data_IF_941130192628
#
_entry.id   IF_941130192628
#
_cell.length_a   1.000
_cell.length_b   1.000
_cell.length_c   1.000
_cell.angle_alpha   90.00
_cell.angle_beta   90.00
_cell.angle_gamma   90.00
#
_symmetry.space_group_name_H-M   'P 1'
#
loop_
_entity.id
_entity.type
_entity.pdbx_description
1 polymer ?
#
# COMPACT_ATOMS: atom_id res chain seq x y z
N UNK A 1 5.99 1.14 -0.36
CA UNK A 1 5.73 -0.06 0.13
C UNK A 1 7.27 0.02 0.81
N UNK A 2 8.59 -0.83 -0.25
CA UNK A 2 9.54 -0.97 0.52
C UNK A 2 10.03 0.08 2.02
N UNK A 3 9.93 1.21 1.45
CA UNK A 3 10.33 1.94 2.61
C UNK A 3 9.37 2.01 3.61
N UNK A 4 8.23 1.68 3.41
CA UNK A 4 7.06 1.38 4.64
C UNK A 4 7.38 0.44 5.56
N UNK A 5 7.84 -0.86 5.07
CA UNK A 5 8.56 -2.14 5.27
C UNK A 5 9.51 -2.09 6.28
N UNK A 6 10.09 -1.39 5.82
CA UNK A 6 11.72 -1.39 6.52
C UNK A 6 11.80 -0.55 7.68
N UNK A 7 10.80 0.88 7.62
CA UNK A 7 10.85 1.56 8.27
C UNK A 7 10.25 0.76 9.95
N UNK A 8 9.98 1.98 10.94
CA UNK A 8 9.45 1.04 12.10
C UNK A 8 7.84 0.92 12.06
N UNK A 9 7.60 1.20 10.94
CA UNK A 9 5.91 1.08 10.59
C UNK A 9 5.61 -0.66 10.17
N UNK A 10 7.25 -1.12 9.65
CA UNK A 10 6.67 -2.60 9.59
C UNK A 10 5.76 -2.58 8.12
N UNK A 11 5.12 -2.05 8.31
CA UNK A 11 3.41 -2.38 7.26
C UNK A 11 2.44 -1.57 6.89
N UNK A 12 1.75 -1.06 6.68
CA UNK A 12 0.70 -0.19 6.07
C UNK A 12 -0.22 -0.62 6.52
N UNK A 13 -1.20 -1.80 6.37
CA UNK A 13 -1.87 -2.83 7.11
C UNK A 13 -3.55 -1.95 6.58
N UNK A 14 -3.80 -0.86 5.57
CA UNK A 14 -4.69 -0.91 5.18
C UNK A 14 -4.54 -0.48 3.62
N UNK A 15 -3.48 -0.63 2.95
CA UNK A 15 -3.18 -0.37 1.58
C UNK A 15 -4.60 -0.10 0.67
N UNK A 16 -5.20 0.53 0.38
CA UNK A 16 -6.26 0.84 -1.20
C UNK A 16 -5.86 1.78 -2.10
N UNK A 17 -7.00 1.65 -3.06
CA UNK A 17 -6.96 2.66 -3.92
C UNK A 17 -7.06 3.88 -3.30
N UNK A 18 -7.90 4.44 -2.48
CA UNK A 18 -8.15 5.41 -1.78
C UNK A 18 -7.05 6.05 -0.99
N UNK A 19 -6.31 5.37 -0.65
CA UNK A 19 -5.01 5.95 0.02
C UNK A 19 -3.59 5.71 -0.95
N UNK A 20 -4.00 5.55 -1.82
CA UNK A 20 -2.64 6.17 -3.17
C UNK A 20 -3.07 7.37 -3.98
N UNK A 21 -2.79 8.79 -3.16
CA UNK A 21 -3.02 9.80 -3.53
C UNK A 21 -2.15 10.70 -4.46
N UNK A 22 -2.56 11.16 -6.03
CA UNK A 22 -1.35 12.08 -6.55
C UNK A 22 -1.59 13.09 -5.87
N UNK A 23 -0.75 14.17 -5.90
CA UNK A 23 -0.46 15.40 -5.31
C UNK A 23 -0.28 16.29 -6.76
N UNK A 24 -0.34 17.73 -6.51
CA UNK A 24 -0.28 18.89 -7.95
C UNK A 24 1.05 18.47 -8.85
N UNK A 25 1.85 17.49 -8.26
CA UNK A 25 3.33 17.35 -9.02
C UNK A 25 3.27 15.93 -10.18
N UNK A 26 1.87 15.88 -10.06
CA UNK A 26 1.44 13.95 -10.38
C UNK A 26 2.58 13.17 -9.70
N UNK A 27 2.90 13.27 -8.63
CA UNK A 27 3.45 12.30 -7.57
C UNK A 27 2.95 11.78 -6.66
N UNK A 28 2.72 10.05 -7.03
CA UNK A 28 2.03 8.91 -5.84
C UNK A 28 2.17 8.90 -4.88
N UNK A 29 1.58 9.75 -3.84
CA UNK A 29 1.79 9.57 -2.71
C UNK A 29 0.85 8.16 -1.57
N UNK A 30 1.33 7.84 -1.10
CA UNK A 30 0.74 6.61 -0.26
C UNK A 30 0.01 7.02 1.43
N UNK A 31 -0.92 7.33 1.51
CA UNK A 31 -1.58 7.91 2.92
C UNK A 31 -1.92 6.85 3.64
N UNK A 32 -2.23 7.34 4.95
CA UNK A 32 -3.11 6.69 6.27
C UNK A 32 -2.21 5.10 6.63
N UNK A 33 -1.07 5.05 6.61
CA UNK A 33 -0.14 3.86 7.09
C UNK A 33 -0.16 4.70 8.62
N UNK A 34 0.70 3.88 9.32
CA UNK A 34 0.77 4.05 10.88
C UNK A 34 -0.06 4.55 12.00
N UNK A 35 -1.44 4.28 11.35
CA UNK A 35 -3.01 4.71 12.41
C UNK A 35 -3.38 3.91 13.12
N UNK A 36 -2.46 2.55 13.33
CA UNK A 36 -3.22 1.58 13.61
C UNK A 36 -3.53 1.26 15.21
N UNK A 37 -2.43 1.91 15.87
CA UNK A 37 -2.70 1.87 17.34
C UNK A 37 -4.13 2.65 17.22
N UNK A 38 -3.92 4.12 16.93
CA UNK A 38 -4.80 4.82 17.20
C UNK A 38 -6.27 4.28 16.84
N UNK A 39 -6.30 3.18 15.95
CA UNK A 39 -7.92 3.00 15.51
C UNK A 39 -8.21 1.82 16.39
N UNK A 40 -7.26 1.21 16.77
CA UNK A 40 -7.25 0.06 18.03
C UNK A 40 -8.51 -0.20 18.88
N UNK A 41 -9.12 1.07 19.43
CA UNK A 41 -10.18 0.76 20.38
C UNK A 41 -11.13 1.81 20.08
N UNK A 42 -11.13 2.21 19.16
CA UNK A 42 -12.45 3.50 18.69
C UNK A 42 -13.46 2.77 17.69
N UNK A 43 -14.50 2.58 18.23
CA UNK A 43 -16.07 2.32 17.58
C UNK A 43 -16.03 3.50 16.74
N UNK A 44 -16.24 3.00 15.42
CA UNK A 44 -16.30 4.00 13.92
C UNK A 44 -17.62 4.77 14.60
N UNK A 45 -17.96 5.95 14.35
CA UNK A 45 -18.73 6.83 14.14
C UNK A 45 -19.63 5.76 13.12
N UNK A 46 -21.39 5.90 13.33
CA UNK A 46 -22.30 5.13 12.00
C UNK A 46 -21.56 5.25 10.72
N UNK A 47 -21.72 6.72 10.63
CA UNK A 47 -20.96 7.02 9.20
C UNK A 47 -19.77 7.27 9.01
N UNK A 48 -19.10 6.25 9.17
CA UNK A 48 -17.32 5.91 8.91
C UNK A 48 -17.77 4.30 8.98
N UNK A 49 -18.60 4.19 9.11
CA UNK A 49 -18.74 2.48 9.09
C UNK A 49 -18.83 1.61 7.79
N UNK A 50 -19.51 2.37 7.06
CA UNK A 50 -19.60 2.13 5.76
C UNK A 50 -18.36 2.21 4.89
N UNK A 51 -17.21 3.20 5.27
CA UNK A 51 -15.98 2.94 4.79
C UNK A 51 -15.40 2.10 5.02
N UNK A 52 -15.19 1.72 6.81
CA UNK A 52 -14.40 0.82 7.00
C UNK A 52 -14.90 -0.59 6.42
N UNK A 53 -16.10 -0.98 5.99
CA UNK A 53 -16.40 -1.93 5.37
C UNK A 53 -15.97 -2.19 4.04
N UNK A 54 -15.95 -1.04 3.62
CA UNK A 54 -15.56 -0.97 1.91
C UNK A 54 -14.37 -1.26 2.06
N UNK A 55 -13.05 -0.63 3.40
CA UNK A 55 -11.50 -1.21 2.98
C UNK A 55 -11.36 -2.72 3.10
N UNK A 56 -12.24 -3.89 3.57
CA UNK A 56 -12.23 -5.07 3.71
C UNK A 56 -12.04 -5.63 2.15
N UNK A 57 -12.48 -5.00 1.59
CA UNK A 57 -12.17 -5.65 -0.35
C UNK A 57 -10.61 -5.75 -1.06
N UNK A 58 -10.10 -4.86 0.35
CA UNK A 58 -8.26 -4.88 -0.46
C UNK A 58 -7.42 -5.85 0.73
N UNK A 59 -8.38 -6.23 1.40
CA UNK A 59 -7.84 -7.23 2.73
C UNK A 59 -7.76 -8.76 2.28
N UNK A 60 -6.55 -8.99 2.97
CA UNK A 60 -6.01 -10.24 3.07
C UNK A 60 -6.64 -11.50 3.41
N UNK A 61 -6.68 -12.64 2.72
CA UNK A 61 -7.95 -14.19 3.15
C UNK A 61 -7.39 -14.37 4.83
N UNK A 62 -6.09 -14.38 4.89
CA UNK A 62 -5.38 -14.85 6.42
C UNK A 62 -6.02 -13.66 7.79
N UNK A 63 -5.61 -12.27 7.10
CA UNK A 63 -6.49 -11.15 8.25
C UNK A 63 -7.97 -11.03 7.99
N UNK A 64 -8.51 -11.61 7.06
CA UNK A 64 -10.33 -11.92 7.65
C UNK A 64 -10.44 -13.08 8.35
N UNK A 65 -9.82 -14.23 8.13
CA UNK A 65 -9.95 -14.89 9.14
C UNK A 65 -9.90 -14.92 10.27
N UNK A 66 -8.36 -14.57 10.81
CA UNK A 66 -8.33 -14.26 12.16
C UNK A 66 -8.97 -13.61 13.07
N UNK A 67 -9.81 -13.61 14.16
CA UNK A 67 -10.23 -12.97 14.97
C UNK A 67 -9.80 -11.79 15.57
N UNK A 68 -8.74 -12.45 15.66
CA UNK A 68 -7.72 -10.69 16.59
C UNK A 68 -6.50 -10.41 15.56
N UNK A 69 -6.32 -10.33 14.29
CA UNK A 69 -5.69 -10.19 13.39
C UNK A 69 -4.67 -8.09 14.02
N UNK A 70 -3.53 -8.33 13.58
CA UNK A 70 -2.48 -7.74 13.83
C UNK A 70 -3.17 -6.48 13.61
N UNK A 71 -3.27 -5.28 14.67
CA UNK A 71 -3.63 -3.80 14.09
C UNK A 71 -2.96 -3.21 12.86
N UNK A 72 -1.46 -3.51 13.26
CA UNK A 72 -1.04 -3.23 11.69
C UNK A 72 -1.19 -4.15 10.80
N UNK A 73 -1.77 -4.91 10.69
CA UNK A 73 -1.45 -5.57 9.42
C UNK A 73 -0.49 -6.69 9.47
N UNK A 74 0.05 -7.22 8.31
CA UNK A 74 0.79 -7.57 7.29
C UNK A 74 1.52 -7.39 6.32
N UNK A 75 3.14 -7.42 6.27
CA UNK A 75 3.71 -6.86 5.02
C UNK A 75 3.10 -7.58 3.70
N UNK A 76 3.07 -9.38 4.23
CA UNK A 76 2.49 -10.12 3.13
C UNK A 76 0.59 -9.64 2.65
N UNK A 77 0.11 -8.87 3.77
CA UNK A 77 -1.43 -8.44 3.97
C UNK A 77 -1.22 -6.84 2.74
N UNK A 78 -0.16 -6.39 3.09
CA UNK A 78 0.13 -5.03 1.66
C UNK A 78 0.37 -5.93 0.22
N UNK A 79 1.16 -7.02 0.36
CA UNK A 79 1.49 -7.36 -1.15
C UNK A 79 -0.17 -7.89 -1.55
N UNK A 80 -1.22 -8.50 -0.49
CA UNK A 80 -2.26 -8.63 -1.69
C UNK A 80 -3.30 -7.59 -1.91
N UNK A 81 -3.22 -6.77 -1.14
CA UNK A 81 -3.79 -5.29 -1.48
C UNK A 81 -3.48 -4.73 -2.56
N UNK A 82 -2.44 -4.53 -2.36
CA UNK A 82 -1.34 -4.27 -4.09
C UNK A 82 -1.95 -5.02 -5.05
N UNK A 83 -2.01 -6.58 -4.93
CA UNK A 83 -2.16 -7.16 -6.43
C UNK A 83 -3.93 -6.59 -6.57
N UNK A 84 -4.62 -6.63 -5.70
CA UNK A 84 -6.03 -5.85 -5.95
C UNK A 84 -6.46 -4.52 -6.61
N UNK A 85 -5.20 -3.27 -5.98
CA UNK A 85 -5.11 -1.94 -6.84
C UNK A 85 -4.51 -2.31 -8.28
N UNK A 86 -3.34 -3.46 -8.25
CA UNK A 86 -3.19 -3.23 -9.81
C UNK A 86 -4.55 -4.07 -11.06
N UNK A 87 -4.89 -4.53 -9.88
CA UNK A 87 -6.86 -5.71 -10.88
C UNK A 87 -7.42 -3.96 -10.92
N UNK A 88 -7.85 -3.46 -10.21
CA UNK A 88 -8.36 -1.93 -10.73
C UNK A 88 -8.23 -0.94 -11.63
N UNK A 89 -6.34 -0.69 -11.67
CA UNK A 89 -5.63 -0.42 -12.41
C UNK A 89 -5.88 -1.05 -13.93
N UNK A 90 -5.68 -2.22 -14.03
CA UNK A 90 -5.62 -2.51 -15.06
C UNK A 90 -7.28 -2.59 -15.69
N UNK A 91 -7.98 -3.01 -14.65
CA UNK A 91 -9.48 -3.14 -15.24
C UNK A 91 -10.55 -2.08 -15.35
N UNK A 92 -9.72 -0.75 -14.91
CA UNK A 92 -10.61 0.96 -14.93
C UNK A 92 -11.91 0.24 -14.44
N UNK A 93 -12.44 -0.57 -13.47
CA UNK A 93 -13.56 -0.96 -12.86
C UNK A 93 -13.26 -1.09 -11.22
N UNK A 94 -14.23 -1.17 -10.68
CA UNK A 94 -14.00 -1.59 -9.44
C UNK A 94 -12.67 -2.84 -8.88
N UNK A 95 -12.40 -2.80 -7.69
CA UNK A 95 -11.66 -3.60 -6.82
C UNK A 95 -11.85 -4.95 -7.83
N UNK A 96 -13.19 -5.67 -7.62
CA UNK A 96 -13.62 -6.70 -7.73
C UNK A 96 -14.23 -7.14 -9.62
N UNK A 97 -14.10 -5.91 -10.13
CA UNK A 97 -15.32 -6.18 -11.07
C UNK A 97 -16.26 -5.55 -11.22
N UNK A 98 -17.19 -5.94 -12.56
CA UNK A 98 -18.52 -5.73 -12.61
C UNK A 98 -19.21 -6.90 -12.97
N UNK A 99 -20.82 -7.33 -12.65
CA UNK A 99 -21.33 -6.13 -11.59
C UNK A 99 -20.08 -5.76 -10.28
N UNK A 100 -20.62 -4.86 -9.65
CA UNK A 100 -20.04 -4.66 -8.37
C UNK A 100 -20.46 -5.09 -7.32
N UNK A 101 -19.68 -6.72 -6.61
CA UNK A 101 -20.50 -7.27 -5.43
C UNK A 101 -20.00 -6.84 -4.27
N UNK A 102 -21.23 -7.06 -3.31
CA UNK A 102 -21.73 -6.87 -2.10
C UNK A 102 -20.21 -6.86 -1.07
N UNK A 103 -19.48 -5.93 -0.32
CA UNK A 103 -18.57 -6.01 0.67
C UNK A 103 -18.79 -7.20 1.42
N UNK A 104 -19.70 -7.51 1.84
CA UNK A 104 -20.63 -8.92 2.98
C UNK A 104 -19.95 -10.41 1.58
N UNK A 105 -20.34 -10.18 0.26
CA UNK A 105 -20.59 -11.44 -0.31
C UNK A 105 -18.85 -11.69 -1.00
N UNK A 106 -18.11 -10.70 -1.05
CA UNK A 106 -16.63 -10.94 -1.21
C UNK A 106 -15.80 -10.84 -0.06
N UNK A 107 -15.80 -10.51 0.74
CA UNK A 107 -15.43 -11.18 2.23
C UNK A 107 -15.85 -12.66 3.30
N UNK A 108 -17.28 -12.51 2.77
CA UNK A 108 -17.61 -14.17 2.92
C UNK A 108 -17.00 -15.49 2.07
N UNK A 109 -16.86 -15.10 0.74
CA UNK A 109 -15.94 -16.38 0.07
C UNK A 109 -14.35 -15.76 0.05
N UNK A 110 -14.05 -14.83 0.12
CA UNK A 110 -12.09 -14.92 0.62
C UNK A 110 -11.96 -15.62 1.42
N UNK A 111 -12.65 -14.67 2.45
CA UNK A 111 -12.54 -15.82 3.68
C UNK A 111 -12.68 -17.16 3.90
N UNK A 112 -13.90 -17.81 3.33
CA UNK A 112 -14.27 -19.06 3.84
C UNK A 112 -14.55 -20.08 2.62
N UNK A 113 -13.18 -20.24 1.83
CA UNK A 113 -13.23 -21.02 0.60
C UNK A 113 -13.99 -22.24 0.81
N UNK A 114 -13.72 -23.15 1.79
CA UNK A 114 -14.50 -24.48 2.26
C UNK A 114 -15.76 -24.88 2.27
N UNK A 115 -16.03 -23.61 2.43
CA UNK A 115 -17.97 -23.18 2.22
C UNK A 115 -18.33 -22.73 0.39
N UNK A 116 -17.42 -22.63 -0.28
CA UNK A 116 -17.69 -22.81 -1.75
C UNK A 116 -16.71 -23.39 -2.80
N UNK A 117 -16.80 -24.61 -1.95
CA UNK A 117 -16.44 -25.71 -3.27
C UNK A 117 -14.75 -25.66 -3.11
N UNK A 118 -13.87 -25.43 -1.95
CA UNK A 118 -13.03 -25.10 -2.11
C UNK A 118 -11.88 -24.34 -2.89
N UNK A 119 -12.69 -23.65 -4.24
CA UNK A 119 -12.08 -22.40 -4.61
C UNK A 119 -12.11 -21.14 -4.43
N UNK A 120 -10.78 -20.47 -4.56
CA UNK A 120 -10.30 -19.33 -3.99
C UNK A 120 -11.08 -18.05 -5.02
N UNK A 121 -11.86 -17.62 -3.86
CA UNK A 121 -12.45 -16.26 -4.96
C UNK A 121 -11.52 -15.00 -4.96
N UNK A 122 -10.91 -14.88 -6.37
CA UNK A 122 -10.43 -13.31 -6.97
C UNK A 122 -11.01 -12.40 -7.89
N UNK A 123 -10.75 -11.16 -8.02
CA UNK A 123 -10.71 -10.37 -8.98
C UNK A 123 -10.98 -11.30 -10.37
N UNK A 124 -11.90 -11.10 -11.22
CA UNK A 124 -11.48 -12.01 -12.22
C UNK A 124 -10.56 -11.40 -13.49
N UNK A 125 -9.68 -11.48 -13.37
CA UNK A 125 -8.45 -11.38 -14.14
C UNK A 125 -8.15 -11.66 -15.34
N UNK A 126 -9.27 -12.70 -15.61
CA UNK A 126 -9.52 -13.31 -17.15
C UNK A 126 -9.50 -12.66 -18.38
N UNK A 127 -10.22 -11.65 -18.16
CA UNK A 127 -10.71 -10.61 -19.33
C UNK A 127 -10.28 -9.64 -18.56
N UNK A 128 -8.98 -9.19 -18.23
CA UNK A 128 -7.92 -8.11 -18.21
C UNK A 128 -7.32 -8.04 -19.53
N UNK A 129 -7.82 -7.11 -20.57
CA UNK A 129 -6.59 -6.69 -21.51
C UNK A 129 -5.41 -6.17 -20.82
N UNK A 130 -4.31 -6.81 -20.46
CA UNK A 130 -3.62 -6.17 -19.68
C UNK A 130 -2.06 -7.58 -20.58
N UNK A 131 -0.51 -7.04 -20.10
CA UNK A 131 0.58 -7.71 -20.62
C UNK A 131 0.50 -8.92 -19.44
N UNK A 132 0.73 -9.86 -20.04
CA UNK A 132 0.75 -11.41 -19.45
C UNK A 132 1.90 -11.40 -18.12
N UNK A 133 2.74 -10.81 -18.30
CA UNK A 133 3.80 -10.14 -16.74
C UNK A 133 3.30 -9.65 -15.56
N UNK A 134 2.09 -8.57 -16.15
CA UNK A 134 1.40 -7.98 -15.45
C UNK A 134 0.55 -8.78 -14.39
N UNK A 135 -0.53 -9.74 -15.75
CA UNK A 135 -1.54 -10.30 -14.93
C UNK A 135 -0.64 -11.91 -14.00
N UNK A 136 0.62 -12.23 -14.32
CA UNK A 136 1.22 -12.97 -13.40
C UNK A 136 1.66 -12.42 -12.34
N UNK A 137 2.10 -11.03 -12.36
CA UNK A 137 2.49 -10.45 -11.58
C UNK A 137 1.02 -10.18 -9.84
N UNK A 138 0.43 -9.62 -10.62
CA UNK A 138 -0.50 -9.51 -9.80
C UNK A 138 -1.19 -10.64 -9.06
N UNK A 139 -1.80 -12.00 -9.95
CA UNK A 139 -1.84 -13.32 -9.75
C UNK A 139 -1.19 -13.61 -8.51
N UNK A 140 -0.11 -13.30 -8.41
CA UNK A 140 1.28 -14.06 -7.70
C UNK A 140 0.93 -13.08 -6.17
N UNK A 141 0.60 -11.81 -6.29
CA UNK A 141 0.14 -11.01 -5.00
C UNK A 141 -0.86 -11.36 -4.26
N UNK A 142 -1.74 -12.16 -4.70
CA UNK A 142 -3.01 -12.21 -4.32
C UNK A 142 -3.05 -13.97 -4.13
N UNK A 143 -2.15 -14.57 -4.27
CA UNK A 143 -2.02 -16.28 -3.84
C UNK A 143 -2.58 -16.42 -2.66
N UNK A 144 -3.16 -17.25 -1.98
CA UNK A 144 -4.00 -17.72 -1.14
C UNK A 144 -3.20 -17.86 0.47
N UNK A 145 -1.74 -18.65 -0.03
CA UNK A 145 -0.82 -18.69 1.31
C UNK A 145 0.01 -17.18 1.32
N UNK A 146 -0.10 -16.60 2.13
CA UNK A 146 1.09 -15.50 2.06
C UNK A 146 2.54 -15.47 1.95
N UNK A 147 2.64 -16.62 2.33
CA UNK A 147 4.79 -17.12 1.83
C UNK A 147 4.63 -16.93 0.17
N UNK A 148 3.53 -17.84 -0.49
CA UNK A 148 3.68 -17.92 -2.28
C UNK A 148 3.69 -16.10 -2.63
N UNK A 149 3.27 -14.96 -1.53
CA UNK A 149 3.29 -14.00 -2.24
C UNK A 149 4.73 -13.63 -2.37
N UNK A 150 5.00 -12.76 -3.40
CA UNK A 150 6.20 -12.14 -3.76
C UNK A 150 6.37 -11.20 -2.56
N UNK A 151 7.81 -10.04 -2.72
CA UNK A 151 7.87 -9.14 -1.53
C UNK A 151 7.63 -7.94 -2.41
N UNK A 152 7.67 -6.58 -2.19
CA UNK A 152 7.50 -5.78 -2.98
C UNK A 152 8.92 -5.21 -3.96
N UNK A 153 9.78 -6.13 -3.23
CA UNK A 153 11.44 -5.86 -4.08
C UNK A 153 11.38 -6.33 -5.18
N UNK A 154 10.90 -7.88 -5.00
CA UNK A 154 10.70 -8.63 -6.18
C UNK A 154 9.69 -8.59 -7.17
N UNK A 155 8.54 -7.48 -6.61
CA UNK A 155 7.22 -6.60 -7.40
C UNK A 155 7.64 -6.16 -8.22
N UNK A 156 8.89 -5.50 -7.85
CA UNK A 156 9.83 -3.88 -8.50
C UNK A 156 10.25 -4.31 -9.90
N UNK A 157 10.83 -5.71 -9.43
CA UNK A 157 11.80 -6.21 -10.84
C UNK A 157 10.75 -6.55 -11.48
N UNK A 158 9.53 -7.63 -10.96
CA UNK A 158 8.87 -8.31 -11.97
C UNK A 158 8.17 -6.79 -13.07
N UNK A 159 7.86 -6.19 -12.27
CA UNK A 159 7.25 -4.69 -13.22
C UNK A 159 8.21 -3.94 -13.96
N UNK A 160 9.51 -4.22 -14.07
CA UNK A 160 10.31 -3.07 -14.33
C UNK A 160 10.54 -3.08 -15.51
N UNK A 161 9.81 -4.13 -16.50
CA UNK A 161 9.39 -4.00 -18.33
C UNK A 161 8.52 -3.21 -17.95
N UNK A 162 7.37 -2.16 -17.64
CA UNK A 162 6.45 -1.03 -17.60
C UNK A 162 7.66 -0.35 -17.86
N UNK A 163 8.49 -0.07 -17.33
CA UNK A 163 9.70 1.13 -17.66
C UNK A 163 10.41 0.91 -19.13
N UNK A 164 10.63 -0.14 -19.54
CA UNK A 164 11.13 -0.12 -20.82
C UNK A 164 10.01 -0.41 -22.22
N UNK A 165 9.16 -0.26 -21.91
CA UNK A 165 8.34 0.30 -23.43
C UNK A 165 7.51 1.50 -23.12
N UNK A 166 8.24 2.28 -22.42
CA UNK A 166 7.47 4.05 -22.71
C UNK A 166 8.63 4.56 -23.44
N UNK A 167 8.93 4.26 -24.42
CA UNK A 167 9.71 4.94 -25.41
C UNK A 167 9.08 6.21 -25.88
N UNK A 168 9.34 7.46 -25.21
CA UNK A 168 9.06 8.68 -25.60
C UNK A 168 8.08 9.32 -25.74
N UNK A 169 7.40 9.50 -24.13
CA UNK A 169 6.54 10.14 -23.88
C UNK A 169 6.68 11.56 -22.96
N UNK A 170 6.39 12.64 -23.32
CA UNK A 170 6.61 14.14 -22.35
C UNK A 170 6.57 13.31 -21.25
N UNK A 171 4.79 12.58 -20.69
CA UNK A 171 5.11 12.30 -19.62
C UNK A 171 6.41 11.23 -19.08
N UNK A 172 6.99 10.56 -19.75
CA UNK A 172 8.33 9.72 -19.09
C UNK A 172 9.04 10.56 -18.59
N UNK A 173 9.62 11.53 -19.47
CA UNK A 173 10.82 12.77 -18.77
C UNK A 173 9.90 13.19 -17.95
N UNK A 174 9.29 13.69 -17.43
CA UNK A 174 8.60 14.69 -16.69
C UNK A 174 8.39 13.68 -15.62
N UNK A 175 8.16 12.08 -15.43
CA UNK A 175 7.40 10.93 -13.97
C UNK A 175 9.49 11.17 -13.93
N UNK A 176 10.32 10.77 -14.99
CA UNK A 176 11.59 11.08 -14.45
C UNK A 176 12.06 12.55 -13.68
N UNK A 177 11.98 13.39 -14.55
CA UNK A 177 12.51 15.02 -14.11
C UNK A 177 12.17 14.69 -12.55
N UNK A 178 10.59 14.38 -12.06
CA UNK A 178 9.88 14.52 -10.96
C UNK A 178 10.62 13.80 -10.00
N UNK A 179 10.69 12.43 -10.09
CA UNK A 179 11.09 11.42 -9.42
C UNK A 179 12.92 11.84 -8.58
N UNK A 180 13.72 12.27 -9.86
CA UNK A 180 15.23 12.71 -9.68
C UNK A 180 14.99 14.10 -8.70
N UNK A 181 13.49 14.89 -9.16
CA UNK A 181 13.42 16.01 -8.20
C UNK A 181 12.91 16.01 -6.69
N UNK A 182 12.56 15.12 -6.63
CA UNK A 182 11.95 14.05 -5.51
C UNK A 182 13.05 13.55 -4.65
N UNK A 183 13.58 12.82 -5.23
CA UNK A 183 15.31 12.36 -4.31
C UNK A 183 16.02 13.35 -4.67
N UNK A 184 15.98 14.10 -4.81
CA UNK A 184 17.23 15.72 -4.26
C UNK A 184 16.66 16.18 -3.10
N UNK A 185 15.24 16.51 -3.78
CA UNK A 185 14.76 17.54 -2.50
C UNK A 185 15.06 16.52 -1.31
N UNK A 186 14.37 15.09 -1.14
CA UNK A 186 14.33 14.42 -0.02
C UNK A 186 16.28 14.37 0.56
N UNK A 187 16.95 14.28 -0.14
CA UNK A 187 18.20 14.46 0.10
C UNK A 187 18.91 16.31 0.77
N UNK A 188 18.18 16.88 0.50
CA UNK A 188 18.43 18.26 0.73
C UNK A 188 17.73 18.82 2.32
N UNK A 189 16.26 17.97 2.55
CA UNK A 189 15.99 17.80 3.69
C UNK A 189 16.16 17.07 4.83
N UNK A 190 16.87 15.86 4.17
CA UNK A 190 17.56 15.23 5.35
C UNK A 190 18.92 15.76 5.65
N UNK A 191 19.73 16.47 5.09
CA UNK A 191 20.95 17.40 5.29
C UNK A 191 20.48 18.14 5.99
N UNK A 192 19.48 19.33 5.84
CA UNK A 192 19.21 20.25 6.41
C UNK A 192 18.43 19.87 8.07
N UNK A 193 17.95 19.06 8.27
CA UNK A 193 17.13 18.05 9.48
C UNK A 193 18.21 17.88 10.09
N UNK A 194 19.53 17.00 9.45
CA UNK A 194 20.58 16.48 10.19
C UNK A 194 21.28 17.80 11.12
N UNK A 195 21.63 19.21 10.08
CA UNK A 195 22.13 20.19 10.78
C UNK A 195 21.53 21.07 11.87
N UNK A 196 20.23 21.30 11.54
CA UNK A 196 19.00 21.54 12.52
C UNK A 196 19.33 20.68 13.75
N UNK A 197 19.14 19.58 14.30
CA UNK A 197 19.58 18.32 15.27
C UNK A 197 21.19 18.94 15.54
N UNK A 198 22.03 19.55 14.99
CA UNK A 198 23.04 19.60 15.87
C UNK A 198 23.08 20.86 16.34
N UNK A 199 22.74 22.09 15.84
CA UNK A 199 22.69 23.52 16.78
C UNK A 199 21.54 23.01 17.65
N UNK A 200 20.62 22.47 17.25
CA UNK A 200 19.70 22.31 18.19
C UNK A 200 20.82 21.71 19.58
N UNK A 201 20.86 20.53 19.35
CA UNK A 201 21.86 19.83 20.67
C UNK A 201 23.05 20.59 21.19
N UNK A 202 23.58 22.01 19.80
CA UNK A 202 24.72 22.89 20.67
C UNK A 202 23.95 24.25 21.74
N UNK A 203 22.39 24.24 21.29
CA UNK A 203 21.89 25.52 22.24
C UNK A 203 21.39 24.10 23.58
N UNK A 204 21.07 23.57 23.44
CA UNK A 204 20.56 23.07 24.81
C UNK A 204 21.72 22.37 25.75
N UNK A 205 23.07 22.23 25.12
CA UNK A 205 23.96 21.90 25.99
C UNK A 205 24.54 23.32 26.66
N UNK A 206 24.45 24.76 25.92
CA UNK A 206 24.80 25.67 26.31
C UNK A 206 23.17 26.37 27.53
N UNK A 207 22.19 25.94 27.04
CA UNK A 207 21.37 26.03 27.93
C UNK A 207 21.68 25.51 29.34
N UNK A 208 21.94 23.96 29.34
CA UNK A 208 22.27 23.70 30.63
C UNK A 208 23.35 23.85 31.29
N UNK A 209 24.26 24.67 30.94
CA UNK A 209 25.44 25.35 31.14
C UNK A 209 25.31 26.40 31.66
N UNK A 210 24.10 27.44 31.57
CA UNK A 210 23.58 28.84 31.78
C UNK A 210 22.58 28.45 33.31
N UNK A 211 21.97 27.57 33.36
CA UNK A 211 21.42 27.24 34.13
C UNK A 211 21.92 26.67 35.32
N UNK A 212 21.41 27.46 36.63
CA UNK A 212 21.90 27.43 37.94
C UNK A 212 22.09 26.01 38.63
N UNK A 213 22.78 25.15 39.22
CA UNK A 213 23.11 24.33 39.90
C UNK A 213 21.96 24.54 41.36
#
# INVERSE_FOLDING_TARGET
MIYIHESDIVSHGNLKSSNCIVDSRWMLKITDFGLHEFRANQDPPPEVQDIRSKSLLWRAPELLRDLSPPPRGTQKGDVYSFGIILFEIMGRKGPWGKPEPSVKYVTERVANPKHYSGVYYRPPSDELDCPEYIKNCMEECWREDPEDRPDFRLIKVKLRILYSGLHSNIFDNMISIMEKYAYNLEAVVRDRTKKLQEEKKKTENLLLRMLPK
#
